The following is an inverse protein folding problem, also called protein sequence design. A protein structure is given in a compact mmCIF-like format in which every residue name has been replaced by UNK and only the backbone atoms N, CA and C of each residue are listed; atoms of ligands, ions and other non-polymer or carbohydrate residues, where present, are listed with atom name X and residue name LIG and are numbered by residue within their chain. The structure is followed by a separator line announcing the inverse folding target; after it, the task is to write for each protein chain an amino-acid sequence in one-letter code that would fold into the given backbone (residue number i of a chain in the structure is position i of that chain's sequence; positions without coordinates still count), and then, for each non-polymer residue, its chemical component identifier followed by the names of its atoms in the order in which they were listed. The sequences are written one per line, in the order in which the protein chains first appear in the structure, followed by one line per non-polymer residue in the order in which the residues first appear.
data_IF_583497076868
#
_entry.id   IF_583497076868
#
_cell.length_a   1.000
_cell.length_b   1.000
_cell.length_c   1.000
_cell.angle_alpha   90.00
_cell.angle_beta   90.00
_cell.angle_gamma   90.00
#
_symmetry.space_group_name_H-M   'P 1'
#
loop_
_entity.id
_entity.type
_entity.pdbx_description
1 polymer ?
#
# COMPACT_ATOMS: atom_id res chain seq x y z
N UNK A 1 3.14 0.27 7.69
CA UNK A 1 2.51 0.02 9.26
C UNK A 1 2.29 1.31 9.60
N UNK A 2 2.41 2.47 9.95
CA UNK A 2 2.54 3.73 10.27
C UNK A 2 1.50 4.28 10.40
N UNK A 3 1.81 4.50 8.53
CA UNK A 3 0.50 5.29 7.53
C UNK A 3 -0.95 4.00 7.72
N UNK A 4 -1.01 3.16 7.59
CA UNK A 4 -2.05 2.16 7.90
C UNK A 4 -2.71 2.45 9.46
N UNK A 5 -1.57 2.52 10.18
CA UNK A 5 -2.44 2.86 11.88
C UNK A 5 -3.10 4.03 11.61
N UNK A 6 -2.60 5.43 11.05
CA UNK A 6 -2.95 7.00 10.35
C UNK A 6 -4.44 6.73 9.89
N UNK A 7 -4.79 5.83 9.12
CA UNK A 7 -5.61 5.58 8.13
C UNK A 7 -6.26 4.91 8.88
N UNK A 8 -6.33 3.73 9.82
CA UNK A 8 -7.40 3.61 10.84
C UNK A 8 -8.24 3.93 11.73
N UNK A 9 -7.12 5.15 12.34
CA UNK A 9 -7.39 5.74 13.58
C UNK A 9 -8.01 6.88 13.19
N UNK A 10 -7.54 7.50 12.54
CA UNK A 10 -7.31 9.23 12.12
C UNK A 10 -8.00 9.23 10.48
N UNK A 11 -9.01 8.51 9.91
CA UNK A 11 -8.65 8.35 8.52
C UNK A 11 -9.16 9.91 7.94
N UNK A 12 -9.76 10.19 8.25
CA UNK A 12 -9.66 12.15 7.64
C UNK A 12 -8.69 12.87 7.53
N UNK A 13 -8.27 12.59 8.30
CA UNK A 13 -6.03 13.30 8.68
C UNK A 13 -5.22 12.79 7.47
N UNK A 14 -4.74 11.03 7.36
CA UNK A 14 -4.26 10.54 6.76
C UNK A 14 -5.01 10.24 5.23
N UNK A 15 -6.29 10.05 4.77
CA UNK A 15 -7.08 10.32 3.53
C UNK A 15 -6.60 11.17 3.11
N UNK A 16 -6.12 12.35 3.11
CA UNK A 16 -6.01 13.91 2.90
C UNK A 16 -4.18 13.67 2.14
N UNK A 17 -3.86 12.62 2.26
CA UNK A 17 -2.46 12.31 2.29
C UNK A 17 -2.80 11.16 1.03
N UNK A 18 -3.86 10.75 0.56
CA UNK A 18 -4.20 9.74 -0.58
C UNK A 18 -4.03 10.22 -2.03
N UNK A 19 -3.70 9.62 -2.46
CA UNK A 19 -3.05 10.69 -4.13
C UNK A 19 -4.49 11.22 -4.87
N UNK A 20 -5.45 10.22 -4.58
CA UNK A 20 -7.19 10.61 -5.12
C UNK A 20 -7.65 11.04 -3.70
N UNK A 21 -8.72 11.44 -3.95
CA UNK A 21 -10.09 11.94 -2.62
C UNK A 21 -10.81 10.20 -2.29
N UNK A 22 -10.30 10.05 -0.80
CA UNK A 22 -11.19 8.79 -0.27
C UNK A 22 -11.89 8.98 0.72
N UNK A 23 -13.08 8.92 1.33
CA UNK A 23 -13.80 8.94 2.50
C UNK A 23 -13.09 8.00 3.45
N UNK A 24 -13.96 8.21 4.72
CA UNK A 24 -13.13 7.73 5.95
C UNK A 24 -13.52 5.95 5.98
N UNK A 25 -14.56 5.62 5.40
CA UNK A 25 -14.85 4.04 5.26
C UNK A 25 -13.96 3.43 4.09
N UNK A 26 -13.19 3.77 2.81
CA UNK A 26 -12.53 3.23 2.19
C UNK A 26 -10.97 3.57 2.52
N UNK A 27 -10.46 4.35 3.62
CA UNK A 27 -9.52 4.90 4.12
C UNK A 27 -9.22 3.39 5.53
N UNK A 28 -10.27 3.47 6.10
CA UNK A 28 -10.20 2.72 7.15
C UNK A 28 -10.41 0.76 6.57
N UNK A 29 -11.04 0.67 5.21
CA UNK A 29 -10.83 -0.26 4.78
C UNK A 29 -9.29 -1.07 3.99
N UNK A 30 -8.77 0.20 3.16
CA UNK A 30 -7.63 0.08 2.76
C UNK A 30 -6.92 -0.16 3.75
N UNK A 31 -6.48 0.60 4.81
CA UNK A 31 -6.08 0.01 6.27
C UNK A 31 -6.04 -0.84 6.90
N UNK A 32 -7.24 -1.55 6.68
CA UNK A 32 -7.11 -2.98 7.40
C UNK A 32 -6.48 -4.25 6.28
N UNK A 33 -6.29 -3.80 5.53
CA UNK A 33 -5.82 -4.92 4.00
C UNK A 33 -4.24 -4.66 4.20
N UNK A 34 -3.16 -3.18 4.90
CA UNK A 34 -2.55 -3.08 5.14
C UNK A 34 -1.59 -3.72 6.41
N UNK A 35 -2.65 -3.08 7.32
CA UNK A 35 -2.28 -4.07 8.56
C UNK A 35 -2.42 -5.32 8.97
N UNK A 36 -3.54 -6.16 8.39
CA UNK A 36 -3.53 -7.25 8.29
C UNK A 36 -2.17 -8.16 7.57
N UNK A 37 -2.04 -7.62 6.45
CA UNK A 37 -0.29 -7.98 5.89
C UNK A 37 0.81 -7.93 6.51
N UNK A 38 1.13 -6.83 7.24
CA UNK A 38 2.13 -6.13 7.96
C UNK A 38 2.25 -7.36 8.94
N UNK A 39 1.00 -7.44 9.60
CA UNK A 39 0.65 -7.86 10.71
C UNK A 39 1.10 -9.72 10.72
N UNK A 40 0.25 -10.32 9.41
CA UNK A 40 0.85 -11.60 9.07
C UNK A 40 2.23 -12.00 8.67
N UNK A 41 3.04 -10.55 8.28
CA UNK A 41 4.63 -10.82 7.70
C UNK A 41 4.98 -10.86 9.50
N UNK A 42 4.89 -9.96 10.23
CA UNK A 42 5.33 -10.12 11.44
C UNK A 42 5.38 -11.55 12.23
N UNK A 43 4.17 -12.11 12.34
CA UNK A 43 3.83 -13.43 13.26
C UNK A 43 5.20 -14.45 12.33
N UNK A 44 4.97 -14.70 11.14
CA UNK A 44 5.99 -15.70 10.10
C UNK A 44 7.17 -15.27 10.09
N UNK A 45 7.65 -14.14 9.98
CA UNK A 45 9.02 -14.06 9.87
C UNK A 45 10.37 -14.34 10.25
N UNK A 46 10.15 -14.97 11.57
CA UNK A 46 11.26 -15.76 12.88
C UNK A 46 10.86 -17.17 12.20
N UNK A 47 10.01 -17.83 11.78
CA UNK A 47 9.77 -19.04 12.12
C UNK A 47 9.66 -20.04 10.62
N UNK A 48 8.91 -18.54 9.60
CA UNK A 48 8.79 -19.48 8.38
C UNK A 48 10.47 -19.85 7.66
N UNK A 49 10.61 -20.90 6.61
CA UNK A 49 11.24 -21.45 5.86
C UNK A 49 11.75 -20.29 4.95
N UNK A 50 12.79 -19.86 4.32
CA UNK A 50 13.29 -19.63 3.23
C UNK A 50 12.59 -19.23 1.94
N UNK A 51 12.37 -20.64 1.70
CA UNK A 51 10.97 -20.66 0.71
C UNK A 51 10.29 -19.52 0.55
N UNK A 52 9.30 -20.25 1.59
CA UNK A 52 8.09 -19.35 2.25
C UNK A 52 8.20 -17.90 1.60
N UNK A 53 9.39 -17.25 2.78
CA UNK A 53 9.28 -15.65 2.79
C UNK A 53 9.71 -15.22 1.25
N UNK A 54 10.63 -16.12 0.70
CA UNK A 54 10.56 -15.82 -0.67
C UNK A 54 9.25 -15.90 -1.55
N UNK A 55 8.38 -16.51 -1.64
CA UNK A 55 6.82 -16.95 -2.14
C UNK A 55 6.18 -15.33 -1.71
N UNK A 56 6.46 -15.16 -0.39
CA UNK A 56 5.70 -14.14 -0.07
C UNK A 56 6.27 -13.23 -0.20
N UNK A 57 7.17 -12.61 -0.29
CA UNK A 57 8.20 -11.47 -0.88
C UNK A 57 7.89 -11.25 -2.23
N UNK A 58 7.78 -12.47 -3.38
CA UNK A 58 7.35 -12.32 -4.65
C UNK A 58 6.12 -11.77 -4.67
N UNK A 59 5.02 -12.57 -3.95
CA UNK A 59 3.34 -12.41 -4.36
C UNK A 59 3.14 -10.90 -3.67
N UNK A 60 4.31 -10.14 -2.59
CA UNK A 60 3.97 -8.88 -1.97
C UNK A 60 4.71 -7.79 -3.66
N UNK A 61 5.41 -8.22 -4.14
CA UNK A 61 6.01 -7.55 -5.25
C UNK A 61 4.89 -7.69 -6.31
N UNK A 62 4.49 -8.80 -7.09
CA UNK A 62 3.56 -8.58 -8.10
C UNK A 62 2.06 -7.96 -7.86
N UNK A 63 1.79 -8.19 -6.36
CA UNK A 63 0.74 -7.26 -6.08
C UNK A 63 1.19 -5.73 -5.94
N UNK A 64 1.86 -5.77 -5.68
CA UNK A 64 2.54 -3.86 -5.93
C UNK A 64 2.39 -3.69 -6.99
N UNK A 65 3.29 -4.38 -8.12
CA UNK A 65 3.79 -3.49 -9.44
C UNK A 65 2.11 -3.63 -10.00
N UNK A 66 1.66 -4.48 -10.55
CA UNK A 66 0.30 -5.07 -10.80
C UNK A 66 -0.99 -3.62 -10.26
N UNK A 67 -0.69 -3.74 -8.94
CA UNK A 67 -2.03 -2.58 -8.12
C UNK A 67 -0.88 -0.75 -8.88
N UNK A 68 0.29 -0.77 -8.77
CA UNK A 68 0.89 0.58 -10.02
C UNK A 68 0.07 0.63 -10.85
N UNK A 69 0.25 -0.71 -11.64
CA UNK A 69 0.03 -0.65 -13.68
C UNK A 69 -1.64 -0.10 -13.31
N UNK A 70 -1.81 -1.03 -12.66
CA UNK A 70 -3.98 -0.90 -12.59
C UNK A 70 -3.99 0.64 -12.14
N UNK A 71 -3.21 1.43 -11.46
CA UNK A 71 -3.68 2.96 -10.71
C UNK A 71 -3.17 3.62 -12.61
N UNK A 72 -2.48 3.47 -12.95
CA UNK A 72 -1.41 4.09 -14.43
C UNK A 72 -2.65 4.03 -15.39
N UNK A 73 -3.21 2.62 -16.00
CA UNK A 73 -4.37 2.51 -16.50
C UNK A 73 -5.39 2.88 -16.37
N UNK A 74 -5.78 3.24 -15.18
CA UNK A 74 -7.18 3.36 -14.84
C UNK A 74 -7.05 5.04 -15.11
N UNK A 75 -5.95 5.61 -14.63
CA UNK A 75 -5.94 7.08 -14.03
C UNK A 75 -6.19 7.85 -15.88
N UNK A 76 -5.17 7.07 -16.59
CA UNK A 76 -4.90 7.19 -17.98
C UNK A 76 -6.64 7.79 -18.59
N UNK A 77 -7.42 6.60 -18.34
CA UNK A 77 -9.52 7.20 -18.35
C UNK A 77 -9.80 8.69 -17.76
N UNK A 78 -9.49 8.02 -16.01
CA UNK A 78 -9.99 9.37 -15.50
C UNK A 78 -9.21 10.34 -14.95
N UNK A 79 -8.08 10.89 -15.06
CA UNK A 79 -7.37 11.92 -14.79
C UNK A 79 -7.70 12.30 -13.50
N UNK A 80 -7.07 11.57 -12.59
CA UNK A 80 -7.83 12.53 -11.25
C UNK A 80 -6.72 12.48 -10.32
N UNK A 81 -5.81 11.96 -10.77
CA UNK A 81 -4.24 12.00 -10.25
C UNK A 81 -3.33 12.66 -10.91
N UNK A 82 -2.89 14.13 -9.90
CA UNK A 82 -1.52 14.50 -10.13
C UNK A 82 -0.22 14.19 -9.84
N UNK A 83 0.43 13.75 -10.90
CA UNK A 83 1.83 12.47 -11.24
C UNK A 83 2.53 13.62 -10.62
N UNK A 84 2.78 14.52 -10.41
CA UNK A 84 3.78 15.73 -10.03
C UNK A 84 3.90 15.95 -8.60
N UNK A 85 2.70 15.94 -7.76
CA UNK A 85 2.41 16.31 -6.65
C UNK A 85 3.07 15.29 -5.83
N UNK A 86 3.83 15.65 -4.61
CA UNK A 86 5.31 15.66 -3.92
C UNK A 86 4.18 14.27 -2.83
N UNK A 87 3.02 14.41 -2.76
CA UNK A 87 2.39 13.60 -1.87
C UNK A 87 1.84 12.55 -2.57
N UNK A 88 2.19 12.10 -4.06
CA UNK A 88 1.91 10.88 -5.28
C UNK A 88 2.78 10.53 -5.13
N UNK A 89 4.46 11.14 -5.12
CA UNK A 89 5.80 10.73 -5.63
C UNK A 89 5.69 9.58 -3.42
N UNK A 90 5.61 10.45 -2.81
CA UNK A 90 5.52 9.70 -1.39
C UNK A 90 4.72 8.90 -1.15
N UNK A 91 3.73 8.92 -1.69
CA UNK A 91 2.84 7.58 -1.68
C UNK A 91 3.22 6.43 -2.71
N UNK A 92 3.86 6.82 -3.74
CA UNK A 92 4.06 5.81 -4.70
C UNK A 92 5.63 5.14 -4.53
N UNK A 93 6.44 5.95 -3.59
CA UNK A 93 7.55 5.81 -2.87
C UNK A 93 7.47 4.41 -1.86
N UNK A 94 6.78 4.73 -1.02
CA UNK A 94 5.92 3.92 0.01
C UNK A 94 5.53 2.28 -0.19
N UNK A 95 4.93 2.47 -1.50
CA UNK A 95 4.09 1.48 -2.17
C UNK A 95 5.00 0.41 -2.66
N UNK A 96 6.45 1.44 -3.71
CA UNK A 96 7.47 0.56 -4.13
C UNK A 96 8.15 -0.17 -3.71
N UNK A 97 8.33 0.10 -1.96
CA UNK A 97 9.12 -0.25 -1.04
C UNK A 97 8.93 -1.38 -0.61
N UNK A 98 7.39 -1.22 -0.11
CA UNK A 98 6.63 -2.33 -0.07
C UNK A 98 7.14 -3.75 -0.97
N UNK A 99 6.74 -3.19 -2.01
CA UNK A 99 7.12 -3.96 -3.35
C UNK A 99 7.98 -4.97 -3.25
N UNK A 100 9.45 -3.78 -3.34
CA UNK A 100 10.87 -3.98 -3.70
C UNK A 100 11.58 -4.94 -2.01
N UNK A 101 11.09 -4.81 -0.56
CA UNK A 101 11.64 -5.43 0.38
C UNK A 101 10.81 -6.49 0.63
N UNK A 102 9.78 -6.50 -0.03
CA UNK A 102 8.27 -8.08 0.60
C UNK A 102 8.02 -7.50 1.90
N UNK A 103 8.15 -6.55 1.94
CA UNK A 103 7.59 -6.08 3.49
C UNK A 103 7.28 -4.90 3.81
#
# INVERSE_FOLDING_TARGET
GLYGVGLLLFPLTFGSIWPWPIDAFHAQVYSAIFLAGAGGIYLVWRSAPREELLVLGLAQFLIGLLAILGIVITDAAVHRIDWTATVTLCWLTLFGWIGISGV
#
